data_IF_360507299715
#
_entry.id   IF_360507299715
#
_cell.length_a   1.000
_cell.length_b   1.000
_cell.length_c   1.000
_cell.angle_alpha   90.00
_cell.angle_beta   90.00
_cell.angle_gamma   90.00
#
_symmetry.space_group_name_H-M   'P 1'
#
loop_
_entity.id
_entity.type
_entity.pdbx_description
1 polymer ?
#
# COMPACT_ATOMS: atom_id res chain seq x y z
N UNK A 1 31.16 -8.48 -2.85
CA UNK A 1 30.35 -8.55 -0.95
C UNK A 1 30.49 -7.14 -0.21
N UNK A 2 30.02 -6.21 -1.39
CA UNK A 2 29.92 -4.16 -1.05
C UNK A 2 28.31 -4.13 -1.15
N UNK A 3 27.29 -5.27 -1.09
CA UNK A 3 26.18 -5.40 -1.28
C UNK A 3 24.99 -4.03 0.22
N UNK A 4 25.82 -4.19 1.16
CA UNK A 4 25.48 -3.85 2.00
C UNK A 4 25.75 -2.31 3.06
N UNK A 5 26.57 -1.90 2.26
CA UNK A 5 27.38 -0.12 2.74
C UNK A 5 26.09 0.74 2.61
N UNK A 6 25.20 0.67 1.55
CA UNK A 6 24.68 2.36 1.46
C UNK A 6 23.25 2.55 1.39
N UNK A 7 22.47 1.56 2.08
CA UNK A 7 20.73 1.00 1.82
C UNK A 7 20.40 2.21 3.07
N UNK A 8 19.53 2.92 2.98
CA UNK A 8 18.62 3.48 3.89
C UNK A 8 17.34 3.77 3.45
N UNK A 9 16.61 4.41 4.73
CA UNK A 9 14.67 4.43 4.26
C UNK A 9 15.03 5.50 3.62
N UNK A 10 14.25 5.90 2.84
CA UNK A 10 13.54 6.76 2.16
C UNK A 10 12.57 7.90 3.16
N UNK A 11 12.94 9.18 4.04
CA UNK A 11 12.48 9.89 4.49
C UNK A 11 11.21 9.99 4.42
N UNK A 12 10.27 10.02 3.20
CA UNK A 12 8.95 10.38 2.49
C UNK A 12 8.20 9.09 2.55
N UNK A 13 9.14 8.03 2.11
CA UNK A 13 7.57 6.57 1.66
C UNK A 13 8.40 5.46 2.26
N UNK A 14 9.29 6.01 3.58
CA UNK A 14 9.57 4.39 4.21
C UNK A 14 10.44 3.40 3.52
N UNK A 15 9.80 3.50 2.00
CA UNK A 15 10.81 2.31 1.23
C UNK A 15 12.76 2.08 1.07
N UNK A 16 13.01 1.38 1.23
CA UNK A 16 14.35 1.14 0.71
C UNK A 16 14.67 1.21 -0.22
N UNK A 17 16.23 2.09 0.20
CA UNK A 17 16.70 2.63 -1.80
C UNK A 17 18.25 3.54 -0.75
N UNK A 18 18.90 3.81 -1.61
CA UNK A 18 20.37 4.33 -1.42
C UNK A 18 20.41 6.19 -1.86
N UNK A 19 19.47 6.67 -1.97
CA UNK A 19 19.43 8.12 -1.48
C UNK A 19 17.98 8.69 -1.36
N UNK A 20 17.83 9.86 -0.73
CA UNK A 20 17.01 9.98 -0.33
C UNK A 20 16.43 12.02 -0.25
N UNK A 21 15.14 11.72 -0.77
CA UNK A 21 14.45 11.14 -1.50
C UNK A 21 14.50 9.84 -2.10
N UNK A 22 13.91 8.75 -2.06
CA UNK A 22 14.03 7.81 -3.21
C UNK A 22 13.73 8.25 -4.83
N UNK A 23 14.34 7.13 -5.93
CA UNK A 23 13.81 7.81 -7.26
C UNK A 23 12.58 7.28 -7.70
N UNK A 24 11.54 7.37 -6.60
CA UNK A 24 9.96 7.11 -7.06
C UNK A 24 9.65 8.34 -6.55
N UNK A 25 10.04 9.02 -5.22
CA UNK A 25 9.50 10.05 -4.52
C UNK A 25 10.10 11.59 -5.35
N UNK A 26 11.30 11.44 -5.80
CA UNK A 26 11.82 12.75 -6.58
C UNK A 26 11.31 12.70 -7.76
N UNK A 27 10.22 11.97 -8.70
CA UNK A 27 10.10 11.82 -9.60
C UNK A 27 9.18 12.79 -10.13
N UNK A 28 9.07 14.44 -11.03
CA UNK A 28 8.43 14.92 -11.49
C UNK A 28 7.23 14.35 -12.31
N UNK A 29 7.35 12.93 -12.80
CA UNK A 29 6.45 12.69 -13.68
C UNK A 29 5.80 11.36 -13.38
N UNK A 30 5.75 11.03 -11.38
CA UNK A 30 4.89 10.71 -10.56
C UNK A 30 3.90 11.33 -10.30
N UNK A 31 2.56 10.24 -10.08
CA UNK A 31 1.18 11.68 -9.73
C UNK A 31 1.17 11.36 -7.73
N UNK A 32 1.91 12.20 -7.26
CA UNK A 32 1.99 12.51 -6.46
C UNK A 32 1.08 12.82 -5.37
N UNK A 33 -0.54 12.41 -5.81
CA UNK A 33 -1.36 12.63 -5.30
C UNK A 33 -2.08 11.40 -5.44
N UNK A 34 -1.55 10.49 -5.60
CA UNK A 34 -1.83 8.74 -5.46
C UNK A 34 -0.69 8.40 -4.53
N UNK A 35 -1.79 7.59 -3.69
CA UNK A 35 -0.09 7.03 -2.57
C UNK A 35 -0.76 4.96 -2.63
N UNK A 36 0.08 4.81 -3.10
CA UNK A 36 -0.18 3.25 -2.72
C UNK A 36 0.65 2.73 -1.79
N UNK A 37 -0.15 2.26 -0.62
CA UNK A 37 0.28 1.84 0.81
C UNK A 37 0.35 0.18 0.84
N UNK A 38 1.47 -0.10 0.88
CA UNK A 38 2.21 -1.63 0.72
C UNK A 38 2.68 -2.17 2.20
N UNK A 39 2.89 -3.03 2.24
CA UNK A 39 3.09 -3.67 3.56
C UNK A 39 4.89 -3.97 3.82
N UNK A 40 5.03 -4.21 2.31
CA UNK A 40 6.90 -4.40 2.08
C UNK A 40 7.43 -3.77 0.99
N UNK A 41 8.60 -3.51 1.36
CA UNK A 41 9.59 -3.00 0.16
C UNK A 41 9.28 -3.99 -1.03
N UNK A 42 9.25 -5.41 -1.31
CA UNK A 42 8.95 -6.15 -2.09
C UNK A 42 8.14 -5.89 -2.94
N UNK A 43 6.76 -5.09 -2.28
CA UNK A 43 5.32 -5.24 -3.38
C UNK A 43 5.94 -4.11 -3.56
N UNK A 44 6.29 -3.27 -3.74
CA UNK A 44 7.13 -2.30 -4.57
C UNK A 44 7.86 -2.19 -5.44
N UNK A 45 8.21 -3.31 -6.06
CA UNK A 45 8.97 -3.78 -7.02
C UNK A 45 8.16 -4.42 -7.58
N UNK A 46 7.38 -5.76 -7.02
CA UNK A 46 6.48 -6.07 -7.47
C UNK A 46 5.17 -5.45 -8.52
N UNK A 47 4.75 -4.55 -8.01
CA UNK A 47 3.82 -3.00 -8.69
C UNK A 47 4.68 -2.32 -9.66
N UNK A 48 5.63 -2.07 -9.01
CA UNK A 48 6.81 -1.63 -10.22
C UNK A 48 6.88 -2.06 -11.61
N UNK A 49 7.08 -3.64 -11.48
CA UNK A 49 7.15 -4.51 -12.82
C UNK A 49 6.12 -4.23 -13.81
N UNK A 50 5.38 -3.88 -13.14
CA UNK A 50 3.46 -4.20 -14.28
C UNK A 50 4.13 -2.81 -15.10
N UNK A 51 4.43 -2.08 -14.85
CA UNK A 51 4.72 -0.63 -15.34
C UNK A 51 3.56 0.15 -15.87
N UNK A 52 2.51 -0.51 -14.99
CA UNK A 52 0.90 0.34 -15.00
C UNK A 52 1.10 1.53 -14.05
N UNK A 53 1.18 1.21 -12.96
CA UNK A 53 1.32 2.31 -11.89
C UNK A 53 1.94 3.43 -11.86
N UNK A 54 1.67 4.91 -12.04
CA UNK A 54 2.30 5.59 -11.85
C UNK A 54 2.15 7.01 -10.69
N UNK A 55 1.53 6.68 -9.48
CA UNK A 55 1.49 6.96 -8.36
C UNK A 55 2.39 6.82 -7.77
N UNK A 56 2.74 7.30 -6.22
CA UNK A 56 3.82 7.18 -5.44
C UNK A 56 3.55 5.91 -4.30
N UNK A 57 4.66 5.29 -3.49
CA UNK A 57 3.89 4.70 -2.65
C UNK A 57 4.68 5.03 -0.91
N UNK A 58 4.02 4.15 -0.54
CA UNK A 58 4.61 4.16 1.34
C UNK A 58 4.46 2.59 1.66
N UNK A 59 5.44 2.85 2.49
CA UNK A 59 5.99 1.42 2.74
C UNK A 59 5.86 1.33 4.26
N UNK A 60 4.39 0.38 4.94
CA UNK A 60 4.34 0.23 6.20
C UNK A 60 5.38 -0.04 7.24
N UNK A 61 6.51 -1.29 6.21
CA UNK A 61 7.00 -2.48 7.16
C UNK A 61 6.33 -3.51 8.00
N UNK A 62 5.26 -4.31 7.43
CA UNK A 62 4.60 -4.69 8.52
C UNK A 62 3.02 -4.78 8.40
N UNK A 63 1.92 -5.53 8.90
CA UNK A 63 0.95 -4.82 9.43
C UNK A 63 0.42 -5.24 10.68
N UNK A 64 -0.50 -4.82 11.04
CA UNK A 64 -1.52 -4.68 12.49
C UNK A 64 -1.67 -6.06 13.17
N UNK A 65 -0.67 -6.87 14.08
CA UNK A 65 -0.81 -8.04 14.14
C UNK A 65 -0.75 -8.62 15.55
N UNK A 66 -1.77 -8.41 16.41
CA UNK A 66 -2.22 -8.47 17.82
C UNK A 66 -1.33 -9.73 18.58
N UNK A 67 -0.74 -10.87 17.61
CA UNK A 67 -0.75 -12.35 18.16
C UNK A 67 1.07 -12.27 18.67
N UNK A 68 1.80 -11.44 17.25
CA UNK A 68 3.01 -10.97 17.40
C UNK A 68 2.84 -9.77 18.23
N UNK A 69 2.06 -8.83 19.01
CA UNK A 69 2.18 -7.73 19.81
C UNK A 69 2.73 -6.69 18.76
N UNK A 70 2.36 -6.55 17.42
CA UNK A 70 2.64 -5.75 16.70
C UNK A 70 1.45 -4.66 16.46
N UNK A 71 1.61 -3.84 17.05
CA UNK A 71 0.57 -2.59 17.37
C UNK A 71 0.98 -1.44 16.00
N UNK A 72 -0.41 -0.40 15.98
CA UNK A 72 -0.11 0.65 14.60
C UNK A 72 1.15 1.79 15.00
N UNK A 73 1.47 1.82 16.27
CA UNK A 73 3.12 2.61 16.15
C UNK A 73 4.37 1.46 15.59
N UNK A 74 4.23 0.56 15.87
CA UNK A 74 5.60 -0.05 15.53
C UNK A 74 5.27 -0.41 14.00
N UNK A 75 4.50 0.36 13.24
CA UNK A 75 4.76 0.33 11.79
C UNK A 75 4.38 1.54 11.34
N UNK A 76 5.22 1.76 9.79
CA UNK A 76 5.09 3.28 10.21
C UNK A 76 3.62 3.98 9.22
N UNK A 77 2.08 3.78 9.99
CA UNK A 77 1.34 4.27 9.97
C UNK A 77 0.96 5.64 10.17
N UNK A 78 1.77 6.02 11.05
CA UNK A 78 1.58 7.82 11.67
C UNK A 78 2.29 8.30 10.47
N UNK A 79 3.55 8.04 10.31
CA UNK A 79 4.32 8.29 8.81
C UNK A 79 3.34 8.87 7.79
N UNK A 80 2.49 7.81 7.87
CA UNK A 80 1.54 7.98 6.57
C UNK A 80 0.69 9.01 6.39
N UNK A 81 -0.09 8.61 7.72
CA UNK A 81 -1.05 10.06 8.40
C UNK A 81 -0.57 11.00 8.00
N UNK A 82 0.68 11.44 8.63
CA UNK A 82 1.64 12.67 8.93
C UNK A 82 1.55 13.36 6.96
N UNK A 83 2.34 12.54 6.24
CA UNK A 83 2.29 12.52 4.97
C UNK A 83 0.92 13.64 4.29
N UNK A 84 -0.44 12.49 4.30
CA UNK A 84 -1.35 13.39 3.91
C UNK A 84 -2.07 14.53 4.43
N UNK A 85 -1.37 14.54 5.83
CA UNK A 85 -2.22 15.74 6.61
C UNK A 85 -0.76 17.10 5.72
N UNK A 86 0.20 16.67 5.93
CA UNK A 86 1.68 17.91 5.93
C UNK A 86 1.19 18.40 3.68
N UNK A 87 0.63 17.49 3.42
CA UNK A 87 0.19 17.63 1.97
C UNK A 87 -0.95 18.28 1.91
N UNK A 88 -1.66 18.57 2.79
CA UNK A 88 -3.05 19.35 2.47
C UNK A 88 -4.18 18.56 1.70
N UNK A 89 -4.54 19.31 0.94
CA UNK A 89 -5.40 18.91 -0.48
C UNK A 89 -4.66 18.21 -1.51
N UNK A 90 -3.41 17.90 -1.49
CA UNK A 90 -2.66 17.39 -2.80
C UNK A 90 -2.76 15.98 -3.22
N UNK A 91 -3.19 15.25 -1.97
CA UNK A 91 -3.27 13.54 -1.99
C UNK A 91 -4.73 13.78 -2.20
N UNK A 92 -4.93 13.15 -3.27
CA UNK A 92 -6.72 12.57 -3.49
C UNK A 92 -6.91 11.11 -3.24
N UNK A 93 -5.87 10.61 -3.38
CA UNK A 93 -6.29 8.78 -3.46
C UNK A 93 -5.18 8.08 -2.58
N UNK A 94 -5.78 7.43 -1.63
CA UNK A 94 -4.85 6.46 -0.75
C UNK A 94 -5.00 5.22 -1.29
N UNK A 95 -4.54 4.31 -1.99
CA UNK A 95 -4.67 2.88 -2.48
C UNK A 95 -4.03 1.86 -1.33
N UNK A 96 -4.82 0.79 -0.87
CA UNK A 96 -4.61 0.22 0.18
C UNK A 96 -4.46 -1.09 -0.30
N UNK A 97 -3.05 -1.59 -0.61
CA UNK A 97 -2.56 -2.79 -1.31
C UNK A 97 -1.82 -4.13 0.33
N UNK A 98 -2.36 -3.82 1.64
CA UNK A 98 -1.89 -4.70 2.09
C UNK A 98 -2.73 -5.95 1.76
N UNK A 99 -2.06 -6.86 2.61
CA UNK A 99 -2.48 -8.48 1.96
C UNK A 99 -3.66 -8.90 2.41
N UNK A 100 -4.40 -9.69 1.47
CA UNK A 100 -5.60 -10.19 1.73
C UNK A 100 -6.18 -11.21 2.67
N UNK A 101 -5.03 -11.03 3.74
CA UNK A 101 -5.56 -11.84 5.26
C UNK A 101 -6.25 -10.85 6.18
N UNK A 102 -6.40 -11.61 7.32
CA UNK A 102 -6.86 -10.70 8.65
C UNK A 102 -6.23 -9.74 8.90
N UNK A 103 -4.46 -10.33 9.27
CA UNK A 103 -4.26 -9.03 9.76
C UNK A 103 -3.83 -7.54 8.39
N UNK A 104 -3.82 -7.90 7.23
CA UNK A 104 -3.73 -6.73 6.36
C UNK A 104 -5.32 -5.72 5.98
N UNK A 105 -6.44 -6.96 6.48
CA UNK A 105 -7.86 -5.70 6.17
C UNK A 105 -7.86 -5.47 7.67
N UNK A 106 -7.28 -5.93 8.59
CA UNK A 106 -7.65 -5.21 10.17
C UNK A 106 -6.68 -3.93 9.93
N UNK A 107 -5.59 -3.94 9.22
CA UNK A 107 -4.48 -2.48 8.68
C UNK A 107 -5.33 -1.41 7.89
N UNK A 108 -5.70 -2.23 7.04
CA UNK A 108 -6.72 -1.55 6.15
C UNK A 108 -7.54 -0.62 6.63
N UNK A 109 -8.04 -1.56 7.33
CA UNK A 109 -9.34 -0.43 7.78
C UNK A 109 -9.15 0.38 9.19
N UNK A 110 -8.35 0.38 9.52
CA UNK A 110 -6.98 1.10 10.27
C UNK A 110 -6.81 2.36 9.65
N UNK A 111 -5.83 2.13 8.95
CA UNK A 111 -5.70 2.97 8.05
C UNK A 111 -6.86 3.91 7.35
N UNK A 112 -7.61 3.59 7.04
CA UNK A 112 -8.97 4.11 6.39
C UNK A 112 -9.29 4.80 7.35
N UNK A 113 -9.83 4.71 8.40
CA UNK A 113 -10.05 5.34 10.09
C UNK A 113 -9.49 6.43 10.10
N UNK A 114 -7.90 6.18 10.26
CA UNK A 114 -7.02 6.88 10.21
C UNK A 114 -6.68 8.40 9.26
N UNK A 115 -7.41 7.77 8.11
CA UNK A 115 -6.83 9.19 6.71
C UNK A 115 -7.58 9.55 6.94
N UNK A 116 -9.00 9.10 6.97
CA UNK A 116 -10.52 9.93 7.08
C UNK A 116 -10.19 11.05 8.19
N UNK A 117 -10.25 10.47 9.19
CA UNK A 117 -10.01 11.61 10.66
C UNK A 117 -9.46 12.77 9.88
N UNK A 118 -8.00 12.68 9.72
CA UNK A 118 -7.40 13.76 8.88
C UNK A 118 -8.11 14.77 8.04
N UNK A 119 -8.60 13.84 7.07
CA UNK A 119 -9.11 14.45 5.68
C UNK A 119 -10.11 13.25 5.10
N UNK A 120 -11.29 14.48 5.52
CA UNK A 120 -12.22 13.42 4.87
C UNK A 120 -12.23 13.10 3.86
N UNK A 121 -11.85 14.14 2.48
CA UNK A 121 -11.60 14.10 0.90
C UNK A 121 -11.27 13.13 0.65
N UNK A 122 -10.05 12.82 1.37
CA UNK A 122 -9.65 11.22 0.35
C UNK A 122 -9.82 10.50 -0.11
N UNK A 123 -9.68 10.07 -1.12
CA UNK A 123 -10.55 8.71 -1.85
C UNK A 123 -9.52 7.37 -1.36
N UNK A 124 -9.95 6.47 -0.40
CA UNK A 124 -9.80 5.46 -0.22
C UNK A 124 -10.13 4.33 -1.04
N UNK A 125 -9.32 3.53 -1.86
CA UNK A 125 -9.49 2.68 -2.81
C UNK A 125 -9.00 1.13 -1.80
N UNK A 126 -9.22 -0.09 -2.33
CA UNK A 126 -8.43 -1.02 -1.86
C UNK A 126 -7.79 -2.03 -3.16
N UNK A 127 -6.83 -2.88 -3.54
CA UNK A 127 -6.83 -3.69 -4.55
C UNK A 127 -8.06 -4.40 -4.88
N UNK A 128 -7.92 -4.73 -5.73
CA UNK A 128 -9.57 -6.10 -6.26
C UNK A 128 -8.86 -7.56 -5.87
N UNK A 129 -10.11 -8.19 -4.76
CA UNK A 129 -9.42 -9.37 -4.65
C UNK A 129 -10.52 -10.44 -5.48
N UNK A 130 -9.45 -11.16 -6.08
CA UNK A 130 -10.60 -12.24 -6.91
C UNK A 130 -9.55 -13.11 -7.70
N UNK A 131 -9.83 -14.23 -8.63
CA UNK A 131 -9.03 -15.28 -9.26
C UNK A 131 -7.63 -14.33 -9.62
N UNK A 132 -6.69 -15.57 -9.98
CA UNK A 132 -5.77 -15.10 -10.71
C UNK A 132 -6.12 -15.71 -11.98
N UNK A 133 -5.54 -14.62 -12.94
CA UNK A 133 -5.46 -14.50 -14.53
C UNK A 133 -5.00 -16.13 -15.09
N UNK A 134 -5.60 -17.21 -15.47
CA UNK A 134 -4.92 -18.70 -15.67
C UNK A 134 -5.55 -19.47 -14.79
N UNK A 135 -5.58 -19.05 -13.67
CA UNK A 135 -6.15 -20.10 -12.94
C UNK A 135 -7.14 -20.85 -13.04
N UNK A 136 -7.61 -22.02 -12.96
CA UNK A 136 -8.66 -22.69 -13.09
C UNK A 136 -9.86 -22.48 -11.79
N UNK A 137 -10.91 -22.12 -12.15
CA UNK A 137 -11.90 -22.06 -11.19
C UNK A 137 -12.17 -23.23 -9.79
N UNK A 138 -11.68 -24.44 -10.33
CA UNK A 138 -12.08 -25.28 -9.32
C UNK A 138 -11.02 -25.89 -8.07
N UNK A 139 -9.71 -24.85 -8.46
CA UNK A 139 -9.31 -25.28 -7.34
C UNK A 139 -9.14 -23.74 -6.64
N UNK A 140 -9.76 -23.00 -6.90
CA UNK A 140 -10.13 -21.63 -5.81
C UNK A 140 -10.64 -21.47 -4.70
N UNK A 141 -10.23 -21.09 -3.44
CA UNK A 141 -11.30 -21.40 -2.11
C UNK A 141 -12.59 -20.62 -2.14
N UNK A 142 -13.55 -21.10 -1.39
CA UNK A 142 -14.60 -20.61 -1.65
C UNK A 142 -15.22 -18.94 -1.39
N UNK A 143 -13.86 -18.62 -0.20
CA UNK A 143 -13.86 -17.16 -0.17
C UNK A 143 -13.15 -15.85 -1.47
N UNK A 144 -12.38 -16.48 -2.12
CA UNK A 144 -11.77 -16.32 -3.39
C UNK A 144 -12.90 -16.11 -4.23
N UNK A 145 -13.54 -16.89 -4.84
CA UNK A 145 -14.77 -16.73 -5.75
C UNK A 145 -15.94 -16.19 -5.14
N UNK A 146 -16.11 -15.96 -3.99
CA UNK A 146 -17.18 -15.15 -3.21
C UNK A 146 -16.74 -13.50 -3.61
N UNK A 147 -15.52 -13.43 -3.06
CA UNK A 147 -15.21 -12.22 -3.43
C UNK A 147 -14.77 -11.57 -5.81
N UNK A 148 -14.73 -12.53 -5.93
CA UNK A 148 -14.74 -12.75 -7.61
C UNK A 148 -16.46 -12.68 -8.35
N UNK A 149 -17.06 -13.08 -7.43
CA UNK A 149 -18.35 -13.02 -7.73
C UNK A 149 -19.34 -11.68 -7.48
N UNK A 150 -18.72 -11.04 -6.19
CA UNK A 150 -18.90 -9.78 -5.65
C UNK A 150 -18.77 -8.26 -6.90
N UNK A 151 -17.34 -8.69 -7.12
CA UNK A 151 -16.61 -7.58 -8.01
C UNK A 151 -16.54 -8.24 -9.10
N UNK A 152 -17.55 -8.98 -9.60
CA UNK A 152 -18.31 -8.87 -11.59
C UNK A 152 -18.50 -7.44 -12.15
N UNK A 153 -18.15 -7.65 -13.17
CA UNK A 153 -17.87 -5.87 -13.98
C UNK A 153 -18.85 -6.47 -15.53
N UNK A 154 -19.89 -5.67 -15.28
CA UNK A 154 -20.79 -5.42 -16.63
C UNK A 154 -19.77 -5.22 -18.10
N UNK A 155 -20.20 -6.29 -19.01
CA UNK A 155 -19.67 -5.24 -20.62
C UNK A 155 -20.80 -4.85 -21.57
#
# INVERSE_FOLDING_TARGET
TDLKKHTIMCSLCKNVTEQDPCVICSNPSRDQGIICVVEQPTDVLSIEKTGKFKGVYHVLHGSIDPLNNIGPDEIYINDLVKRVQGTGDSVQEVILATNPNMEGEATAMYITKQVKSQNAKVKITRLAHGLPVGADIEYADEVTLTRALEGRREY
#
